data_IF_096116836787
#
_entry.id   IF_096116836787
#
_cell.length_a   1.000
_cell.length_b   1.000
_cell.length_c   1.000
_cell.angle_alpha   90.00
_cell.angle_beta   90.00
_cell.angle_gamma   90.00
#
_symmetry.space_group_name_H-M   'P 1'
#
loop_
_entity.id
_entity.type
_entity.pdbx_description
1 polymer ?
#
# COMPACT_ATOMS: atom_id res chain seq x y z
N UNK A 1 -3.82 8.60 31.27
CA UNK A 1 -5.41 7.71 30.76
C UNK A 1 -5.93 7.22 29.42
N UNK A 2 -6.12 5.76 30.17
CA UNK A 2 -6.85 5.03 28.93
C UNK A 2 -7.70 5.45 28.18
N UNK A 3 -7.75 5.73 27.10
CA UNK A 3 -9.27 6.29 26.40
C UNK A 3 -9.98 5.14 26.65
N UNK A 4 -11.35 4.86 26.93
CA UNK A 4 -12.44 4.52 27.16
C UNK A 4 -12.51 3.64 25.43
N UNK A 5 -12.73 2.23 25.46
CA UNK A 5 -13.13 1.89 24.62
C UNK A 5 -14.55 1.62 23.81
N UNK A 6 -15.26 2.35 23.05
CA UNK A 6 -16.21 2.79 22.72
C UNK A 6 -17.07 1.61 21.75
N UNK A 7 -18.39 1.31 21.24
CA UNK A 7 -18.76 0.56 20.34
C UNK A 7 -19.04 1.02 18.67
N UNK A 8 -18.83 0.63 17.93
CA UNK A 8 -19.30 0.89 16.64
C UNK A 8 -20.33 1.83 16.46
N UNK A 9 -21.83 1.22 17.05
CA UNK A 9 -22.97 1.46 17.36
C UNK A 9 -22.96 3.02 17.99
N UNK A 10 -22.23 3.35 19.16
CA UNK A 10 -22.03 4.74 20.33
C UNK A 10 -21.52 5.66 19.01
N UNK A 11 -20.26 5.68 17.92
CA UNK A 11 -19.33 6.23 16.95
C UNK A 11 -20.31 6.63 16.29
N UNK A 12 -21.28 5.69 15.87
CA UNK A 12 -22.41 6.25 14.68
C UNK A 12 -23.72 6.93 15.63
N UNK A 13 -24.46 6.84 16.43
CA UNK A 13 -25.23 7.52 17.06
C UNK A 13 -24.73 9.06 17.54
N UNK A 14 -23.38 9.10 17.73
CA UNK A 14 -22.84 10.32 18.13
C UNK A 14 -22.83 10.91 16.74
N UNK A 15 -22.37 10.47 16.02
CA UNK A 15 -22.36 11.29 14.74
C UNK A 15 -23.56 11.83 13.92
N UNK A 16 -24.40 10.70 13.71
CA UNK A 16 -25.74 11.28 13.49
C UNK A 16 -26.43 12.36 14.19
N UNK A 17 -25.86 12.63 15.47
CA UNK A 17 -26.30 13.76 16.50
C UNK A 17 -25.82 14.82 16.58
N UNK A 18 -24.82 14.90 15.62
CA UNK A 18 -24.15 16.02 15.36
C UNK A 18 -24.28 16.68 13.74
N UNK A 19 -25.62 16.23 13.45
CA UNK A 19 -26.20 16.60 12.13
C UNK A 19 -26.05 17.95 12.33
N UNK A 20 -25.90 19.36 11.22
CA UNK A 20 -26.15 20.64 11.64
C UNK A 20 -25.31 21.35 12.51
N UNK A 21 -24.42 20.97 13.15
CA UNK A 21 -23.47 21.33 14.55
C UNK A 21 -22.11 22.11 13.76
N UNK A 22 -21.72 23.27 14.64
CA UNK A 22 -20.51 23.98 14.26
C UNK A 22 -19.63 22.42 13.84
N UNK A 23 -18.52 22.64 12.94
CA UNK A 23 -17.50 21.32 12.42
C UNK A 23 -16.39 21.05 13.88
N UNK A 24 -16.40 22.42 14.67
CA UNK A 24 -15.47 21.85 15.93
C UNK A 24 -16.18 20.56 16.57
N UNK A 25 -17.25 20.68 16.60
CA UNK A 25 -17.87 19.36 17.43
C UNK A 25 -17.47 18.44 16.86
N UNK A 26 -17.20 17.86 15.79
CA UNK A 26 -16.22 16.61 15.28
C UNK A 26 -15.33 16.08 16.62
N UNK A 27 -14.54 17.18 17.07
CA UNK A 27 -13.76 16.89 18.29
C UNK A 27 -13.68 15.53 19.06
N UNK A 28 -14.99 15.53 19.27
CA UNK A 28 -15.64 14.68 19.92
C UNK A 28 -15.05 13.41 19.80
N UNK A 29 -15.32 12.95 18.46
CA UNK A 29 -15.08 11.65 18.58
C UNK A 29 -13.62 11.11 18.32
N UNK A 30 -13.15 11.72 18.48
CA UNK A 30 -11.33 11.23 18.65
C UNK A 30 -11.28 10.28 20.16
N UNK A 31 -11.14 8.85 19.33
CA UNK A 31 -11.96 7.63 20.25
C UNK A 31 -11.07 6.25 19.77
N UNK A 32 -11.36 5.44 20.61
CA UNK A 32 -11.11 3.93 19.87
C UNK A 32 -12.83 3.44 20.10
N UNK A 33 -13.00 2.53 18.82
CA UNK A 33 -13.85 2.06 18.33
C UNK A 33 -13.89 0.89 18.36
N UNK A 34 -14.33 -0.11 19.05
CA UNK A 34 -14.46 -1.68 18.98
C UNK A 34 -15.52 -2.03 17.70
N UNK A 35 -15.37 -2.59 16.32
CA UNK A 35 -15.80 -2.85 15.63
C UNK A 35 -15.52 -4.60 16.12
N UNK A 36 -16.35 -5.71 14.90
CA UNK A 36 -16.81 -7.00 15.49
C UNK A 36 -14.71 -7.45 15.74
N UNK A 37 -13.92 -7.79 14.60
CA UNK A 37 -13.21 -8.80 14.69
C UNK A 37 -12.05 -7.52 14.43
N UNK A 38 -12.01 -6.21 14.70
CA UNK A 38 -11.32 -4.76 14.58
C UNK A 38 -11.88 -3.73 15.28
N UNK A 39 -10.37 -2.87 15.56
CA UNK A 39 -10.25 -1.32 15.70
C UNK A 39 -10.08 -0.67 14.95
N UNK A 40 -11.59 0.30 14.95
CA UNK A 40 -11.02 2.07 14.73
C UNK A 40 -10.11 2.77 15.58
N UNK A 41 -9.57 3.61 15.48
CA UNK A 41 -8.81 4.45 15.88
C UNK A 41 -8.59 5.89 15.76
N UNK A 42 -9.56 6.65 15.71
CA UNK A 42 -9.47 8.20 15.23
C UNK A 42 -8.74 9.04 16.36
N UNK A 43 -7.00 9.22 15.88
CA UNK A 43 -6.15 10.02 16.72
C UNK A 43 -6.21 11.42 16.87
N UNK A 44 -6.37 11.97 15.24
CA UNK A 44 -6.82 13.60 14.86
C UNK A 44 -7.88 13.71 13.93
N UNK A 45 -7.96 14.20 14.55
CA UNK A 45 -10.03 15.08 14.10
C UNK A 45 -9.39 16.47 13.30
N UNK A 46 -9.51 16.39 11.83
CA UNK A 46 -9.64 17.61 11.38
C UNK A 46 -10.13 19.02 11.65
N UNK A 47 -9.51 20.42 11.97
CA UNK A 47 -9.56 21.25 11.86
C UNK A 47 -11.04 21.66 11.73
N UNK A 48 -11.21 22.17 10.27
CA UNK A 48 -12.30 22.86 8.79
C UNK A 48 -12.36 21.35 8.47
N UNK A 49 -13.48 21.70 7.05
CA UNK A 49 -13.33 20.83 5.75
C UNK A 49 -12.43 21.00 5.19
N UNK A 50 -11.68 21.77 5.02
CA UNK A 50 -10.53 22.28 3.98
C UNK A 50 -9.57 21.90 4.41
N UNK A 51 -9.10 21.82 5.70
CA UNK A 51 -7.41 20.96 6.34
C UNK A 51 -7.65 19.63 5.94
N UNK A 52 -6.15 19.35 6.31
CA UNK A 52 -6.06 17.95 6.46
C UNK A 52 -6.81 17.37 6.84
N UNK A 53 -7.21 15.73 6.30
CA UNK A 53 -7.99 14.76 6.85
C UNK A 53 -7.46 14.01 7.86
N UNK A 54 -8.65 13.42 8.76
CA UNK A 54 -8.48 13.24 9.91
C UNK A 54 -8.04 11.64 10.20
N UNK A 55 -6.59 11.80 10.68
CA UNK A 55 -5.79 10.73 10.99
C UNK A 55 -6.62 9.71 11.54
N UNK A 56 -7.10 8.36 10.92
CA UNK A 56 -7.70 7.58 11.46
C UNK A 56 -6.60 6.23 11.33
N UNK A 57 -6.95 5.09 12.15
CA UNK A 57 -6.03 3.66 12.00
C UNK A 57 -7.43 2.60 12.21
N UNK A 58 -7.09 1.83 11.39
CA UNK A 58 -8.09 0.28 11.62
C UNK A 58 -6.73 -0.77 11.93
N UNK A 59 -6.87 -1.09 12.97
CA UNK A 59 -6.48 -2.92 13.74
C UNK A 59 -7.16 -3.98 14.00
N UNK A 60 -6.60 -4.99 12.92
CA UNK A 60 -7.17 -6.36 13.06
C UNK A 60 -5.97 -7.20 13.89
N UNK A 61 -6.36 -7.81 14.84
CA UNK A 61 -5.40 -9.21 15.22
C UNK A 61 -5.22 -10.17 14.06
N UNK A 62 -3.59 -10.32 13.94
CA UNK A 62 -3.01 -10.94 12.72
C UNK A 62 -3.24 -12.29 12.94
N UNK A 63 -4.16 -13.00 13.69
CA UNK A 63 -4.51 -14.26 14.06
C UNK A 63 -6.30 -14.65 13.46
N UNK A 64 -6.80 -12.91 13.91
CA UNK A 64 -7.94 -13.23 12.75
C UNK A 64 -8.21 -12.65 11.52
N UNK A 65 -7.41 -11.71 11.24
CA UNK A 65 -6.93 -12.11 9.92
C UNK A 65 -6.44 -12.84 8.84
N UNK A 66 -6.39 -14.00 9.61
CA UNK A 66 -5.58 -15.60 9.60
C UNK A 66 -4.90 -15.46 8.51
N UNK A 67 -3.56 -14.45 8.24
CA UNK A 67 -2.74 -14.44 7.40
C UNK A 67 -1.50 -15.86 7.76
N UNK A 68 -1.48 -16.65 6.96
CA UNK A 68 -0.17 -17.63 7.49
C UNK A 68 1.06 -17.09 7.84
N UNK A 69 1.80 -17.64 8.72
CA UNK A 69 3.19 -17.42 9.18
C UNK A 69 4.30 -17.08 8.19
N UNK A 70 4.33 -17.84 7.43
CA UNK A 70 4.73 -17.48 5.56
C UNK A 70 5.30 -16.50 5.24
N UNK A 71 4.02 -16.12 5.15
CA UNK A 71 3.69 -14.33 4.61
C UNK A 71 4.87 -13.46 4.98
N UNK A 72 4.68 -13.63 6.19
CA UNK A 72 5.52 -12.37 6.93
C UNK A 72 6.52 -12.65 8.70
N UNK A 73 6.84 -14.55 7.86
CA UNK A 73 7.76 -14.53 8.93
C UNK A 73 9.59 -14.13 9.05
N UNK A 74 9.86 -13.29 8.42
CA UNK A 74 10.78 -12.19 8.07
C UNK A 74 10.58 -10.66 7.94
N UNK A 75 11.83 -9.66 8.19
CA UNK A 75 11.46 -8.66 7.87
C UNK A 75 10.84 -7.81 6.38
N UNK A 76 11.44 -8.92 5.51
CA UNK A 76 11.67 -9.13 3.82
C UNK A 76 9.95 -8.95 3.45
N UNK A 77 9.58 -10.40 3.70
CA UNK A 77 8.04 -10.97 3.79
C UNK A 77 6.92 -9.77 4.76
N UNK A 78 7.05 -9.67 5.72
CA UNK A 78 6.90 -8.07 6.30
C UNK A 78 6.54 -6.89 5.55
N UNK A 79 7.51 -6.66 4.95
CA UNK A 79 7.48 -4.89 3.88
C UNK A 79 6.64 -5.47 2.96
N UNK A 80 6.95 -6.89 2.30
CA UNK A 80 6.05 -7.22 1.16
C UNK A 80 4.32 -7.60 1.47
N UNK A 81 4.21 -8.09 2.75
CA UNK A 81 2.78 -8.40 2.98
C UNK A 81 2.07 -6.73 2.98
N UNK A 82 3.03 -5.89 4.00
CA UNK A 82 2.32 -4.38 4.23
C UNK A 82 2.45 -3.70 2.93
N UNK A 83 2.81 -3.98 1.80
CA UNK A 83 3.10 -3.18 -0.07
C UNK A 83 1.97 -3.52 -0.22
N UNK A 84 1.67 -5.09 -0.54
CA UNK A 84 0.50 -5.80 -0.69
C UNK A 84 -0.94 -5.05 -0.38
N UNK A 85 -0.83 -5.29 0.76
CA UNK A 85 -1.96 -4.60 2.11
C UNK A 85 -2.47 -3.35 1.46
N UNK A 86 -1.49 -2.24 1.50
CA UNK A 86 -1.62 -1.49 1.16
C UNK A 86 -2.42 -0.69 -0.14
N UNK A 87 -1.71 -1.09 -1.11
CA UNK A 87 -2.24 -1.31 -2.31
C UNK A 87 -3.65 -1.81 -2.77
N UNK A 88 -3.72 -3.25 -1.58
CA UNK A 88 -5.29 -3.57 -1.41
C UNK A 88 -6.22 -2.42 -0.98
N UNK A 89 -5.77 -2.11 0.38
CA UNK A 89 -6.55 -1.11 0.87
C UNK A 89 -6.96 0.27 -0.21
N UNK A 90 -6.26 0.74 -1.16
CA UNK A 90 -6.12 1.86 -2.09
C UNK A 90 -6.86 1.34 -3.17
N UNK A 91 -6.87 0.47 -3.51
CA UNK A 91 -8.09 0.01 -4.26
C UNK A 91 -9.62 -0.48 -3.99
N UNK A 92 -9.15 -0.85 -2.91
CA UNK A 92 -10.39 -0.89 -1.87
C UNK A 92 -11.34 0.06 -2.08
N UNK A 93 -10.61 1.52 -1.01
CA UNK A 93 -11.19 2.58 -1.06
C UNK A 93 -11.80 3.04 -2.73
N UNK A 94 -10.97 3.07 -3.75
CA UNK A 94 -11.84 3.58 -4.98
C UNK A 94 -12.98 2.30 -5.14
N UNK A 95 -13.26 1.28 -4.81
CA UNK A 95 -14.39 0.31 -5.21
C UNK A 95 -15.32 0.80 -4.39
N UNK A 96 -15.00 1.11 -3.31
CA UNK A 96 -16.36 1.08 -2.48
C UNK A 96 -16.76 3.06 -1.99
N UNK A 97 -15.68 4.06 -2.51
CA UNK A 97 -15.72 5.35 -1.63
C UNK A 97 -16.56 6.02 -3.36
N UNK A 98 -17.31 5.46 -3.76
CA UNK A 98 -17.93 6.13 -5.10
C UNK A 98 -18.31 7.27 -5.23
N UNK A 99 -19.01 8.03 -4.19
CA UNK A 99 -20.18 8.83 -3.79
C UNK A 99 -19.52 9.94 -2.42
N UNK A 100 -18.54 10.88 -3.13
CA UNK A 100 -18.15 11.80 -2.26
C UNK A 100 -18.84 13.26 -2.02
N UNK A 101 -19.51 14.03 -0.89
CA UNK A 101 -20.80 14.41 -0.64
C UNK A 101 -19.78 15.94 0.36
N UNK A 102 -20.28 17.13 -0.28
CA UNK A 102 -20.07 18.04 0.82
C UNK A 102 -19.13 18.67 0.70
N UNK A 103 -18.06 20.27 1.33
CA UNK A 103 -17.32 21.18 1.11
C UNK A 103 -15.82 20.49 1.33
N UNK A 104 -14.84 20.95 0.80
CA UNK A 104 -13.46 20.64 0.75
C UNK A 104 -13.05 19.66 0.75
N UNK A 105 -12.72 18.46 1.54
CA UNK A 105 -12.21 17.57 1.52
C UNK A 105 -13.27 16.66 2.34
N UNK A 106 -14.48 16.73 2.42
CA UNK A 106 -15.74 15.79 2.59
C UNK A 106 -15.69 15.08 1.71
N UNK A 107 -15.60 13.38 2.55
CA UNK A 107 -15.91 12.24 2.21
C UNK A 107 -14.65 11.59 1.67
N UNK A 108 -13.54 12.30 1.53
CA UNK A 108 -12.13 11.59 1.44
C UNK A 108 -12.10 10.75 2.11
N UNK A 109 -11.85 9.53 1.79
CA UNK A 109 -10.97 8.26 2.14
C UNK A 109 -9.80 8.21 1.55
N UNK A 110 -8.57 8.31 1.91
CA UNK A 110 -7.29 7.83 1.18
C UNK A 110 -6.10 7.28 2.38
N UNK A 111 -5.41 7.02 1.64
CA UNK A 111 -4.20 6.31 2.29
C UNK A 111 -2.73 6.16 1.29
N UNK A 112 -1.65 6.32 1.93
CA UNK A 112 -0.50 6.37 1.09
C UNK A 112 -0.32 5.37 0.34
N UNK A 113 -0.20 5.94 -1.42
CA UNK A 113 -0.45 5.33 -2.75
C UNK A 113 1.07 5.12 -2.95
N UNK A 114 1.13 3.42 -2.87
CA UNK A 114 2.82 2.92 -3.01
C UNK A 114 3.01 3.40 -4.58
N UNK A 115 4.45 3.34 -4.76
CA UNK A 115 4.80 3.72 -6.66
C UNK A 115 5.27 2.34 -7.18
N UNK A 116 6.10 1.79 -7.70
CA UNK A 116 6.72 0.82 -8.62
C UNK A 116 7.03 0.11 -7.55
N UNK A 117 7.89 1.02 -6.53
CA UNK A 117 8.58 0.30 -5.27
C UNK A 117 8.11 -0.36 -4.07
N UNK A 118 8.90 -1.16 -3.75
CA UNK A 118 8.30 -1.87 -2.35
C UNK A 118 9.18 -1.33 -1.59
N UNK A 119 8.33 -0.89 -0.62
CA UNK A 119 9.26 0.08 1.06
C UNK A 119 8.67 -0.19 2.58
N UNK A 120 9.16 -0.21 3.09
CA UNK A 120 9.08 -0.11 4.30
C UNK A 120 8.09 1.39 4.58
N UNK A 121 6.91 1.16 4.73
CA UNK A 121 6.01 2.26 4.90
C UNK A 121 4.86 2.32 6.44
N UNK A 122 4.48 3.72 6.99
CA UNK A 122 3.70 3.59 7.58
C UNK A 122 2.08 3.36 7.82
N UNK A 123 1.82 3.17 6.65
CA UNK A 123 0.27 3.64 5.57
C UNK A 123 -0.09 2.17 6.14
N UNK A 124 0.77 1.23 6.46
CA UNK A 124 0.39 -0.40 6.50
C UNK A 124 1.73 -0.69 7.43
N UNK A 125 1.43 -1.39 8.81
CA UNK A 125 2.40 -1.75 9.41
C UNK A 125 2.00 -3.56 10.16
N UNK A 126 2.62 -4.29 10.63
CA UNK A 126 2.37 -5.71 11.56
C UNK A 126 3.54 -5.14 12.54
N UNK A 127 2.40 -5.16 13.76
CA UNK A 127 2.88 -4.52 14.84
C UNK A 127 2.20 -5.06 16.05
N UNK A 128 2.69 -5.59 17.34
CA UNK A 128 2.06 -6.01 18.75
C UNK A 128 1.06 -6.69 18.39
N UNK A 129 1.20 -8.14 17.38
CA UNK A 129 0.20 -8.96 17.22
C UNK A 129 -1.02 -8.36 16.11
N UNK A 130 -1.06 -7.39 15.58
CA UNK A 130 -1.73 -7.02 14.72
C UNK A 130 -1.60 -6.14 13.47
N UNK A 131 -1.92 -6.17 12.39
CA UNK A 131 -1.97 -5.21 11.37
C UNK A 131 -2.88 -4.63 11.03
N UNK A 132 -1.93 -2.74 11.05
CA UNK A 132 -2.87 -1.59 11.38
C UNK A 132 -2.69 -0.72 10.18
N UNK A 133 -3.39 -0.55 9.56
CA UNK A 133 -3.89 0.09 8.28
C UNK A 133 -3.91 2.11 8.95
N UNK A 134 -3.04 2.60 8.36
CA UNK A 134 -3.02 4.17 8.62
C UNK A 134 -3.72 5.01 7.50
N UNK A 135 -4.56 5.78 7.75
CA UNK A 135 -5.41 6.65 6.13
C UNK A 135 -6.14 7.68 6.95
N UNK A 136 -6.47 8.28 6.19
CA UNK A 136 -7.17 9.65 5.75
C UNK A 136 -8.70 9.69 5.65
N UNK A 137 -9.38 10.53 7.02
CA UNK A 137 -10.94 10.32 6.20
C UNK A 137 -11.19 12.04 6.34
N UNK A 138 -11.75 12.61 5.15
CA UNK A 138 -12.21 13.76 5.45
C UNK A 138 -13.75 13.52 5.80
N UNK A 139 -13.93 14.13 7.09
CA UNK A 139 -15.07 14.49 8.02
C UNK A 139 -16.08 15.39 7.24
N UNK A 140 -17.35 14.81 6.60
CA UNK A 140 -18.19 15.67 5.83
C UNK A 140 -18.79 17.02 6.18
N UNK A 141 -19.06 17.82 5.71
CA UNK A 141 -19.63 18.78 6.09
C UNK A 141 -20.22 19.63 4.76
N UNK A 142 -21.43 20.51 5.12
CA UNK A 142 -22.28 21.64 3.78
C UNK A 142 -21.35 22.77 4.72
N UNK A 143 -20.55 23.67 3.71
CA UNK A 143 -19.77 24.32 4.45
C UNK A 143 -19.01 24.35 5.88
N UNK A 144 -19.65 25.11 7.20
CA UNK A 144 -18.78 24.60 8.39
C UNK A 144 -19.86 24.13 9.50
N UNK A 145 -20.94 23.22 8.67
CA UNK A 145 -21.97 22.47 9.59
C UNK A 145 -21.33 20.85 9.08
N UNK A 146 -21.20 20.21 10.42
CA UNK A 146 -21.11 18.82 10.39
C UNK A 146 -22.14 18.10 9.49
N UNK A 147 -21.93 17.47 8.41
CA UNK A 147 -23.09 16.44 8.00
C UNK A 147 -22.91 15.11 8.11
N UNK A 148 -23.72 14.83 9.70
CA UNK A 148 -23.86 14.03 10.62
C UNK A 148 -23.84 12.14 10.23
N UNK A 149 -24.98 12.29 8.97
CA UNK A 149 -25.70 11.21 8.60
C UNK A 149 -24.84 10.84 7.49
N UNK A 150 -23.87 11.57 6.65
CA UNK A 150 -22.61 11.57 5.49
C UNK A 150 -21.58 10.31 6.49
N UNK A 151 -21.26 10.98 7.39
CA UNK A 151 -20.31 10.40 8.27
C UNK A 151 -20.33 9.57 9.02
N UNK A 152 -21.65 9.49 9.90
CA UNK A 152 -22.28 7.89 10.17
C UNK A 152 -22.32 6.65 8.93
N UNK A 153 -22.65 7.36 8.08
CA UNK A 153 -22.53 5.81 6.59
C UNK A 153 -21.53 5.73 6.77
N UNK A 154 -20.49 6.54 6.29
CA UNK A 154 -18.87 6.41 6.06
C UNK A 154 -18.20 5.36 7.35
N UNK A 155 -18.75 5.66 8.70
CA UNK A 155 -17.69 4.85 9.38
C UNK A 155 -18.33 3.79 9.63
N UNK A 156 -19.58 3.66 9.26
CA UNK A 156 -20.81 2.11 9.55
C UNK A 156 -21.22 1.34 8.24
N UNK A 157 -20.81 1.53 7.11
CA UNK A 157 -20.80 0.75 5.75
C UNK A 157 -19.58 1.17 5.38
N UNK A 158 -19.05 2.09 4.88
CA UNK A 158 -17.90 2.47 3.80
C UNK A 158 -16.69 1.98 3.87
N UNK A 159 -16.20 2.48 5.40
CA UNK A 159 -14.94 2.13 6.21
C UNK A 159 -15.00 0.21 6.20
N UNK A 160 -15.76 -0.28 6.54
CA UNK A 160 -16.13 -1.63 7.03
C UNK A 160 -15.73 -2.50 5.93
N UNK A 161 -16.50 -2.10 4.76
CA UNK A 161 -16.18 -2.54 3.12
C UNK A 161 -15.20 -2.81 3.02
N UNK A 162 -14.11 -1.37 3.23
CA UNK A 162 -12.55 -1.51 2.58
C UNK A 162 -12.10 -2.03 3.55
N UNK A 163 -12.28 -2.37 5.05
CA UNK A 163 -11.59 -3.08 5.32
C UNK A 163 -11.41 -4.56 5.27
N UNK A 164 -12.47 -4.93 5.30
CA UNK A 164 -13.42 -6.73 4.81
C UNK A 164 -12.59 -6.85 3.31
N UNK A 165 -12.22 -6.03 2.65
CA UNK A 165 -12.24 -6.17 1.28
C UNK A 165 -10.69 -6.65 1.28
N UNK A 166 -9.77 -5.63 2.35
CA UNK A 166 -8.20 -5.56 1.91
C UNK A 166 -7.68 -6.44 3.09
N UNK A 167 -7.90 -6.35 4.25
CA UNK A 167 -7.23 -6.94 5.51
C UNK A 167 -7.32 -8.24 6.04
N UNK A 168 -8.17 -9.10 5.28
CA UNK A 168 -8.13 -10.27 5.66
C UNK A 168 -8.07 -11.48 4.56
N UNK A 169 -7.33 -12.54 5.03
CA UNK A 169 -6.07 -13.31 4.16
C UNK A 169 -7.14 -13.94 2.63
N UNK A 170 -8.46 -14.65 3.83
CA UNK A 170 -9.48 -14.60 2.36
C UNK A 170 -10.28 -14.30 1.34
N UNK A 171 -10.25 -12.54 1.58
CA UNK A 171 -10.73 -11.67 0.70
C UNK A 171 -10.10 -11.38 -0.55
N UNK A 172 -8.65 -11.89 -0.01
CA UNK A 172 -7.07 -11.60 -1.31
C UNK A 172 -6.99 -12.49 -2.24
N UNK A 173 -7.13 -12.18 -3.75
CA UNK A 173 -6.09 -12.71 -4.51
C UNK A 173 -5.20 -13.70 -3.96
N UNK A 174 -4.87 -15.03 -3.64
CA UNK A 174 -3.82 -15.72 -2.97
C UNK A 174 -2.52 -15.47 -3.67
N UNK A 175 -3.11 -16.37 -5.73
CA UNK A 175 -2.12 -16.38 -6.13
C UNK A 175 -1.08 -14.70 -6.61
N UNK A 176 -1.97 -13.72 -6.64
CA UNK A 176 -1.02 -12.48 -6.68
C UNK A 176 -0.54 -12.29 -5.35
N UNK A 177 -1.07 -12.45 -4.28
CA UNK A 177 -0.33 -11.69 -2.62
C UNK A 177 1.07 -12.94 -2.76
N UNK A 178 0.99 -14.10 -3.18
CA UNK A 178 2.62 -14.49 -2.91
C UNK A 178 3.39 -14.50 -3.81
N UNK A 179 2.96 -14.38 -4.92
CA UNK A 179 3.93 -13.81 -6.05
C UNK A 179 4.47 -12.56 -5.46
N UNK A 180 4.13 -11.66 -5.35
CA UNK A 180 4.15 -10.21 -4.50
C UNK A 180 5.33 -10.51 -3.86
N UNK A 181 4.86 -11.14 -2.57
CA UNK A 181 6.12 -11.58 -1.77
C UNK A 181 7.36 -12.18 -1.98
N UNK A 182 7.14 -13.28 -2.99
CA UNK A 182 7.94 -13.75 -3.53
C UNK A 182 8.89 -13.58 -3.97
N UNK A 183 8.43 -12.62 -4.92
CA UNK A 183 9.33 -11.43 -6.09
C UNK A 183 10.08 -10.59 -5.24
N UNK A 184 9.67 -9.66 -4.06
CA UNK A 184 10.43 -9.25 -3.07
C UNK A 184 11.47 -9.51 -2.09
N UNK A 185 11.27 -11.06 -2.03
CA UNK A 185 11.84 -11.93 -1.68
C UNK A 185 13.01 -12.43 -2.05
N UNK A 186 12.56 -13.02 -3.24
CA UNK A 186 13.53 -12.87 -4.34
C UNK A 186 15.25 -11.87 -4.75
N UNK A 187 14.56 -10.87 -5.01
CA UNK A 187 14.79 -9.23 -5.22
C UNK A 187 15.81 -9.40 -3.79
N UNK A 188 15.84 -9.26 -3.01
CA UNK A 188 16.57 -9.14 -1.67
C UNK A 188 17.55 -9.67 -1.42
N UNK A 189 17.41 -11.34 -1.54
CA UNK A 189 17.86 -12.37 -1.84
C UNK A 189 19.14 -12.27 -2.42
N UNK A 190 19.31 -11.65 -3.77
CA UNK A 190 19.96 -11.28 -4.95
C UNK A 190 20.57 -9.55 -5.07
N UNK A 191 19.99 -9.23 -3.82
CA UNK A 191 20.84 -7.78 -3.17
C UNK A 191 21.84 -8.51 -2.45
N UNK A 192 21.87 -9.25 -1.44
CA UNK A 192 22.33 -9.89 -0.62
C UNK A 192 23.61 -10.69 -0.92
N UNK A 193 22.74 -11.21 -2.05
CA UNK A 193 24.28 -12.29 -2.93
C UNK A 193 25.47 -11.35 -3.92
N UNK A 194 25.03 -10.41 -4.00
CA UNK A 194 25.87 -9.54 -5.06
C UNK A 194 27.78 -9.56 -4.56
N UNK A 195 27.72 -9.03 -3.37
CA UNK A 195 28.75 -9.18 -2.62
C UNK A 195 29.69 -10.41 -2.67
N UNK A 196 29.00 -11.53 -2.20
CA UNK A 196 29.54 -12.62 -2.24
C UNK A 196 29.64 -13.29 -3.65
N UNK A 197 28.89 -12.63 -4.84
CA UNK A 197 29.67 -13.29 -6.23
C UNK A 197 30.55 -12.47 -6.58
N UNK A 198 31.42 -11.28 -5.58
CA UNK A 198 31.87 -10.06 -6.45
C UNK A 198 31.06 -9.07 -7.46
N UNK A 199 29.89 -8.91 -7.62
CA UNK A 199 29.21 -8.19 -7.80
C UNK A 199 28.95 -6.64 -7.39
N UNK A 200 28.66 -5.98 -8.29
CA UNK A 200 28.19 -4.54 -7.57
C UNK A 200 26.65 -4.62 -8.16
N UNK A 201 26.02 -5.06 -9.29
CA UNK A 201 25.00 -5.55 -10.22
C UNK A 201 24.46 -6.66 -10.75
N UNK A 202 22.96 -6.61 -10.77
CA UNK A 202 22.48 -7.72 -11.81
C UNK A 202 21.41 -7.43 -12.48
N UNK A 203 21.38 -7.80 -13.61
CA UNK A 203 20.46 -7.39 -14.90
C UNK A 203 19.74 -8.35 -15.25
N UNK A 204 18.32 -9.17 -14.88
CA UNK A 204 18.18 -10.35 -15.28
C UNK A 204 17.47 -10.38 -16.80
N UNK A 205 17.83 -11.44 -17.25
CA UNK A 205 17.50 -11.32 -18.60
C UNK A 205 15.80 -11.08 -19.14
N UNK A 206 15.40 -11.05 -20.06
CA UNK A 206 14.00 -10.52 -20.37
C UNK A 206 13.56 -9.19 -19.34
N UNK A 207 14.52 -8.69 -18.57
CA UNK A 207 14.25 -7.07 -18.11
C UNK A 207 13.26 -6.57 -19.04
N UNK A 208 12.37 -5.75 -18.54
CA UNK A 208 11.88 -4.38 -19.44
C UNK A 208 12.41 -3.12 -18.74
N UNK A 209 13.51 -2.37 -18.80
CA UNK A 209 14.13 -1.71 -18.59
C UNK A 209 12.98 -0.35 -18.95
N UNK A 210 12.97 0.28 -20.50
CA UNK A 210 12.02 0.87 -21.08
C UNK A 210 11.28 1.68 -20.26
N UNK A 211 10.77 2.79 -19.84
CA UNK A 211 9.62 2.97 -18.72
C UNK A 211 8.74 4.20 -19.99
N UNK A 212 7.41 3.45 -19.57
CA UNK A 212 6.18 4.14 -20.25
C UNK A 212 6.32 5.37 -20.98
N UNK A 213 6.95 6.62 -20.13
CA UNK A 213 7.28 7.86 -19.97
C UNK A 213 8.33 8.78 -19.29
N UNK A 214 8.55 9.85 -19.83
CA UNK A 214 9.21 10.43 -18.36
C UNK A 214 8.49 10.53 -16.93
N UNK A 215 7.41 10.40 -17.14
CA UNK A 215 6.59 11.05 -16.05
C UNK A 215 5.84 9.46 -15.42
N UNK A 216 5.77 8.93 -16.17
CA UNK A 216 5.14 7.49 -16.21
C UNK A 216 6.32 6.11 -15.74
N UNK A 217 6.42 5.69 -14.44
CA UNK A 217 7.55 4.83 -14.13
C UNK A 217 6.91 3.71 -13.99
N UNK A 218 5.92 3.23 -15.22
CA UNK A 218 5.52 1.71 -15.29
C UNK A 218 6.52 1.27 -16.65
N UNK A 219 7.10 0.06 -16.99
CA UNK A 219 7.21 -0.35 -17.74
C UNK A 219 6.76 -0.32 -18.88
N UNK A 220 7.22 0.42 -20.32
CA UNK A 220 6.75 0.35 -21.60
C UNK A 220 6.58 -1.13 -22.06
N UNK A 221 4.82 -0.61 -22.55
CA UNK A 221 4.19 -1.88 -22.98
C UNK A 221 4.33 -1.59 -24.51
N UNK A 222 4.93 -2.09 -25.71
CA UNK A 222 5.39 -1.60 -26.47
C UNK A 222 4.87 -2.64 -27.38
N UNK A 223 4.84 -3.00 -28.77
CA UNK A 223 5.11 -4.07 -29.67
C UNK A 223 6.60 -4.31 -30.11
N UNK A 224 7.54 -2.94 -29.88
CA UNK A 224 8.53 -2.89 -30.67
C UNK A 224 9.68 -2.94 -29.07
N UNK A 225 8.97 -3.61 -27.75
CA UNK A 225 10.02 -3.34 -26.95
C UNK A 225 11.34 -4.53 -27.07
N UNK A 226 12.40 -4.12 -26.89
CA UNK A 226 13.67 -5.26 -26.69
C UNK A 226 13.15 -5.45 -25.34
N UNK A 227 13.36 -6.81 -24.89
CA UNK A 227 13.77 -7.32 -23.26
C UNK A 227 15.55 -7.38 -23.32
N UNK A 228 15.86 -6.73 -22.06
CA UNK A 228 17.42 -7.03 -21.73
C UNK A 228 17.79 -8.23 -22.02
N UNK A 229 18.92 -8.73 -22.74
CA UNK A 229 19.44 -9.96 -23.12
C UNK A 229 20.71 -9.71 -22.61
N UNK A 230 21.41 -10.36 -21.69
CA UNK A 230 23.17 -10.63 -21.04
C UNK A 230 23.56 -11.36 -22.13
N UNK A 231 25.09 -10.22 -22.43
CA UNK A 231 25.95 -11.26 -23.04
C UNK A 231 26.83 -12.02 -22.68
N UNK A 232 26.96 -12.82 -23.49
CA UNK A 232 27.66 -14.51 -22.99
C UNK A 232 28.94 -14.38 -21.81
N UNK A 233 29.73 -13.23 -21.80
CA UNK A 233 30.93 -13.12 -21.11
C UNK A 233 30.56 -13.04 -19.71
N UNK A 234 29.42 -12.02 -19.90
CA UNK A 234 28.98 -11.53 -18.24
C UNK A 234 28.04 -11.99 -17.95
N UNK A 235 27.41 -13.47 -18.63
CA UNK A 235 26.11 -13.64 -18.30
C UNK A 235 26.69 -14.75 -16.88
N UNK A 236 25.32 -14.39 -15.86
CA UNK A 236 25.54 -14.83 -14.39
C UNK A 236 24.13 -15.97 -14.01
N UNK A 237 23.88 -17.23 -13.17
CA UNK A 237 22.95 -17.93 -13.02
C UNK A 237 23.25 -17.32 -11.45
N UNK A 238 21.84 -17.38 -10.72
CA UNK A 238 21.29 -17.16 -9.15
C UNK A 238 20.44 -18.20 -9.24
N UNK A 239 20.85 -18.93 -7.76
CA UNK A 239 19.97 -20.23 -7.23
C UNK A 239 18.81 -18.97 -6.41
N UNK A 240 17.16 -19.06 -6.79
CA UNK A 240 16.62 -18.29 -5.47
C UNK A 240 15.89 -18.94 -5.29
N UNK A 241 15.42 -18.48 -3.95
CA UNK A 241 14.40 -19.33 -2.77
C UNK A 241 12.97 -19.61 -3.60
N UNK A 242 12.29 -18.38 -4.17
CA UNK A 242 10.95 -18.35 -4.54
C UNK A 242 11.03 -18.76 -6.06
N UNK A 243 11.52 -18.27 -7.35
CA UNK A 243 11.65 -18.55 -8.49
C UNK A 243 12.70 -19.57 -9.03
N UNK A 244 13.68 -19.82 -8.05
CA UNK A 244 14.21 -20.47 -8.77
C UNK A 244 15.72 -20.35 -9.66
N UNK A 245 16.56 -20.66 -10.21
CA UNK A 245 17.72 -20.33 -11.14
C UNK A 245 16.62 -18.68 -11.68
N UNK A 246 17.58 -17.61 -11.92
CA UNK A 246 17.23 -16.71 -12.57
C UNK A 246 18.56 -16.50 -13.30
N UNK A 247 18.84 -16.01 -14.84
CA UNK A 247 20.11 -15.63 -15.35
C UNK A 247 19.91 -14.17 -15.69
N UNK A 248 21.01 -13.54 -15.49
CA UNK A 248 21.53 -11.78 -16.58
C UNK A 248 22.21 -11.76 -16.62
N UNK A 249 22.88 -10.55 -16.58
CA UNK A 249 24.31 -10.27 -16.71
C UNK A 249 24.90 -9.58 -15.31
N UNK A 250 25.80 -9.75 -14.57
CA UNK A 250 26.49 -9.55 -13.83
C UNK A 250 27.55 -8.48 -13.68
N UNK A 251 27.77 -7.56 -13.31
CA UNK A 251 28.04 -6.42 -13.13
C UNK A 251 29.60 -6.34 -12.13
N UNK A 252 31.20 -6.92 -12.58
CA UNK A 252 31.58 -6.81 -11.39
C UNK A 252 32.34 -5.72 -11.28
N UNK A 253 32.79 -5.62 -9.62
CA UNK A 253 33.36 -4.61 -9.34
C UNK A 253 34.55 -4.07 -10.16
N UNK A 254 34.84 -2.69 -9.89
CA UNK A 254 36.21 -2.03 -11.06
C UNK A 254 34.82 -1.19 -11.81
N UNK A 255 35.85 -0.62 -13.01
CA UNK A 255 35.08 0.42 -13.37
C UNK A 255 34.38 -0.52 -15.16
N UNK A 256 32.78 -0.07 -15.24
CA UNK A 256 32.45 -0.72 -16.27
C UNK A 256 31.42 0.92 -16.99
N UNK A 257 31.98 0.75 -18.16
CA UNK A 257 32.24 1.69 -19.38
C UNK A 257 31.00 1.25 -20.20
N UNK A 258 29.47 1.87 -20.25
CA UNK A 258 28.45 2.04 -20.55
C UNK A 258 28.62 2.66 -22.07
N UNK A 259 28.59 2.41 -23.16
CA UNK A 259 29.00 2.79 -25.13
C UNK A 259 27.67 2.84 -25.43
N UNK A 260 27.40 3.54 -26.50
CA UNK A 260 26.59 3.59 -27.14
C UNK A 260 25.86 4.87 -27.76
N UNK A 261 25.79 5.27 -29.08
CA UNK A 261 25.28 6.46 -29.53
C UNK A 261 24.36 7.13 -29.18
N UNK A 262 24.19 8.11 -28.65
CA UNK A 262 22.79 9.32 -28.53
C UNK A 262 21.89 8.66 -28.85
N UNK A 263 21.15 8.33 -28.55
CA UNK A 263 19.39 7.43 -28.93
C UNK A 263 19.91 6.45 -29.61
N UNK A 264 19.94 5.41 -29.50
CA UNK A 264 19.56 3.97 -29.72
C UNK A 264 17.80 3.53 -29.84
N UNK A 265 17.17 4.35 -29.82
CA UNK A 265 15.51 4.06 -29.77
C UNK A 265 14.72 4.57 -30.99
N UNK A 266 15.91 4.67 -32.45
CA UNK A 266 15.52 4.74 -33.30
C UNK A 266 15.20 3.24 -34.18
N UNK A 267 14.94 2.24 -33.90
CA UNK A 267 14.47 0.65 -34.63
C UNK A 267 14.25 1.53 -35.78
N UNK A 268 14.72 1.50 -36.93
CA UNK A 268 14.47 1.49 -38.04
C UNK A 268 13.41 0.90 -38.88
N UNK A 269 12.58 1.95 -39.76
CA UNK A 269 12.08 1.70 -40.73
C UNK A 269 11.18 0.78 -41.23
#
# INVERSE_FOLDING_TARGET
MKTKMQSKNELVQALTKMEGKPYPAYKAIKGRYQYQDYEILIDHVQGDPFAQPSKVRARIPISIAQFPEDTHHNDCRDVALCDFLTRRFYHSINKHNIQRQGSGKSGVIDIDRPGQEVLKRSSMVIKDGYIEARFLVGLPAFGRRIAGKIAAYMFSEVIPRIVNDSLYFQRLPEDKLYRHIETVEDAEFIREKLHELNLIAFVADNAVLPRASGVDQRPLSSERLVPFESCQSMRVSIELPNHGEISGMGISRGVTLIVGGGITENLHS
#
